data_IF_077857137088
#
_entry.id   IF_077857137088
#
_cell.length_a   1.000
_cell.length_b   1.000
_cell.length_c   1.000
_cell.angle_alpha   90.00
_cell.angle_beta   90.00
_cell.angle_gamma   90.00
#
_symmetry.space_group_name_H-M   'P 1'
#
loop_
_entity.id
_entity.type
_entity.pdbx_description
1 polymer ?
#
# COMPACT_ATOMS: atom_id res chain seq x y z
N UNK A 1 -4.21 -18.51 14.69
CA UNK A 1 -2.99 -18.94 14.34
C UNK A 1 -1.82 -18.13 15.17
N UNK A 2 -1.12 -18.97 16.25
CA UNK A 2 -0.70 -18.65 17.14
C UNK A 2 0.52 -18.11 16.80
N UNK A 3 1.47 -17.04 18.35
CA UNK A 3 2.42 -16.42 17.72
C UNK A 3 3.63 -17.43 17.21
N UNK A 4 3.77 -18.71 17.70
CA UNK A 4 4.66 -19.71 17.23
C UNK A 4 4.33 -19.81 15.81
N UNK A 5 3.50 -20.08 15.21
CA UNK A 5 3.58 -20.54 13.77
C UNK A 5 3.74 -18.95 12.87
N UNK A 6 3.16 -18.21 13.24
CA UNK A 6 3.64 -16.58 12.54
C UNK A 6 5.14 -16.46 12.53
N UNK A 7 6.34 -16.79 13.42
CA UNK A 7 7.67 -17.20 13.65
C UNK A 7 7.84 -18.42 12.64
N UNK A 8 7.35 -19.25 12.64
CA UNK A 8 7.48 -20.23 11.60
C UNK A 8 7.34 -20.07 10.11
N UNK A 9 6.32 -19.52 9.99
CA UNK A 9 6.28 -18.76 8.70
C UNK A 9 6.99 -18.02 8.08
N UNK A 10 7.39 -17.12 9.04
CA UNK A 10 8.77 -15.49 9.09
C UNK A 10 9.87 -16.13 8.29
N UNK A 11 9.98 -17.67 8.85
CA UNK A 11 11.69 -18.33 8.77
C UNK A 11 12.13 -18.57 7.56
N UNK A 12 10.77 -18.92 7.16
CA UNK A 12 10.55 -20.09 5.50
C UNK A 12 11.15 -18.41 4.61
N UNK A 13 10.81 -17.33 4.66
CA UNK A 13 11.34 -16.06 4.03
C UNK A 13 12.60 -16.38 3.37
N UNK A 14 12.86 -15.95 2.39
CA UNK A 14 14.70 -15.76 2.23
C UNK A 14 15.17 -14.70 2.50
N UNK A 15 15.93 -14.27 2.98
CA UNK A 15 16.78 -12.81 3.48
C UNK A 15 17.09 -11.97 1.79
N UNK A 16 17.20 -10.98 1.72
CA UNK A 16 17.18 -10.54 0.54
C UNK A 16 19.12 -9.73 0.91
N UNK A 17 19.64 -10.38 -0.18
CA UNK A 17 21.29 -9.55 0.08
C UNK A 17 21.29 -7.99 0.33
N UNK A 18 22.03 -7.47 1.37
CA UNK A 18 22.09 -5.87 1.16
C UNK A 18 21.02 -5.64 2.42
N UNK A 19 20.25 -6.43 3.32
CA UNK A 19 19.71 -6.66 5.18
C UNK A 19 20.57 -6.55 6.06
N UNK A 20 20.96 -5.86 6.66
CA UNK A 20 21.78 -6.17 7.75
C UNK A 20 20.58 -6.75 9.17
N UNK A 21 21.19 -8.02 10.16
CA UNK A 21 20.49 -9.04 10.47
C UNK A 21 19.84 -8.24 11.31
N UNK A 22 20.13 -6.68 12.03
CA UNK A 22 19.07 -6.39 12.94
C UNK A 22 17.99 -5.80 12.07
N UNK A 23 17.71 -5.54 10.58
CA UNK A 23 16.57 -4.99 10.05
C UNK A 23 16.08 -6.23 9.70
N UNK A 24 16.66 -7.28 9.64
CA UNK A 24 15.58 -8.76 9.16
C UNK A 24 15.13 -8.55 10.68
N UNK A 25 16.07 -8.75 11.45
CA UNK A 25 14.97 -9.33 13.09
C UNK A 25 14.09 -8.13 13.55
N UNK A 26 14.08 -7.18 12.79
CA UNK A 26 13.51 -5.84 13.67
C UNK A 26 12.15 -5.97 12.23
N UNK A 27 12.27 -6.28 10.66
CA UNK A 27 10.93 -6.37 10.04
C UNK A 27 10.04 -7.73 10.47
N UNK A 28 10.82 -8.55 10.78
CA UNK A 28 10.26 -9.72 11.24
C UNK A 28 9.34 -9.26 12.79
N UNK A 29 9.72 -9.29 13.87
CA UNK A 29 9.37 -8.48 14.45
C UNK A 29 8.08 -7.70 14.29
N UNK A 30 8.05 -6.35 13.60
CA UNK A 30 7.20 -5.39 13.40
C UNK A 30 5.80 -6.30 12.97
N UNK A 31 6.39 -6.94 11.61
CA UNK A 31 5.01 -7.63 10.85
C UNK A 31 4.33 -8.69 11.49
N UNK A 32 4.91 -9.47 12.50
CA UNK A 32 4.22 -10.23 13.63
C UNK A 32 3.68 -9.67 14.61
N UNK A 33 4.07 -8.29 15.05
CA UNK A 33 3.25 -7.45 16.05
C UNK A 33 2.51 -6.43 15.24
N UNK A 34 2.56 -6.02 13.83
CA UNK A 34 1.23 -5.55 13.34
C UNK A 34 0.05 -6.55 13.41
N UNK A 35 0.18 -8.03 12.74
CA UNK A 35 -0.50 -8.44 12.69
C UNK A 35 -1.29 -9.04 13.67
N UNK A 36 -0.40 -9.57 14.92
CA UNK A 36 -1.14 -9.60 16.40
C UNK A 36 -2.37 -8.31 17.28
N UNK A 37 -1.09 -7.75 17.00
CA UNK A 37 -1.90 -6.53 17.92
C UNK A 37 -2.13 -5.10 16.93
N UNK A 38 -2.04 -5.06 16.21
CA UNK A 38 -1.99 -3.69 15.12
C UNK A 38 -1.04 -2.57 15.34
N UNK A 39 -0.05 -2.88 15.86
CA UNK A 39 0.87 -1.80 16.60
C UNK A 39 1.40 -1.01 15.47
N UNK A 40 1.31 0.59 15.84
CA UNK A 40 2.00 1.50 15.06
C UNK A 40 3.04 1.44 14.49
N UNK A 41 3.50 2.11 13.84
CA UNK A 41 5.11 2.62 13.65
C UNK A 41 5.78 3.38 14.66
N UNK A 42 5.55 4.22 15.29
CA UNK A 42 5.39 4.79 15.88
C UNK A 42 5.94 4.61 17.48
N UNK A 43 4.72 3.75 17.45
CA UNK A 43 4.79 2.61 19.02
C UNK A 43 6.24 1.26 19.15
N UNK A 44 6.14 0.52 18.03
CA UNK A 44 6.67 -0.20 17.54
C UNK A 44 8.36 0.57 17.57
N UNK A 45 8.59 1.81 17.20
CA UNK A 45 10.11 2.20 16.99
C UNK A 45 9.83 2.52 18.40
N UNK A 46 9.32 2.99 19.23
CA UNK A 46 9.83 3.21 20.81
C UNK A 46 9.80 2.26 21.54
N UNK A 47 9.10 1.15 21.12
CA UNK A 47 9.22 -0.28 21.61
C UNK A 47 10.49 -0.86 21.77
N UNK A 48 11.18 -0.81 20.46
CA UNK A 48 12.77 -1.12 19.85
C UNK A 48 13.61 -0.79 19.79
N UNK A 49 13.47 0.78 20.72
CA UNK A 49 14.57 1.95 20.85
C UNK A 49 15.09 2.01 19.19
N UNK A 50 14.14 2.46 18.65
CA UNK A 50 14.57 2.99 17.27
C UNK A 50 13.50 4.22 16.79
N UNK A 51 14.62 5.04 16.02
CA UNK A 51 13.49 6.44 15.68
C UNK A 51 13.12 6.00 14.56
N UNK A 52 11.82 6.27 14.79
CA UNK A 52 10.76 6.48 13.24
C UNK A 52 11.40 6.79 12.43
N UNK A 53 12.61 7.80 11.75
CA UNK A 53 13.37 8.65 11.05
C UNK A 53 13.84 7.24 10.12
N UNK A 54 14.95 6.57 11.46
CA UNK A 54 15.94 5.32 11.19
C UNK A 54 14.94 4.26 10.20
N UNK A 55 13.87 3.94 10.77
CA UNK A 55 12.88 3.16 10.27
C UNK A 55 12.10 3.65 8.63
N UNK A 56 11.94 4.93 8.67
CA UNK A 56 10.93 5.53 7.29
C UNK A 56 12.15 5.33 6.41
N UNK A 57 13.33 5.82 7.05
CA UNK A 57 14.72 5.74 5.80
C UNK A 57 15.28 3.83 4.76
N UNK A 58 15.03 3.43 5.75
CA UNK A 58 14.93 1.92 5.90
C UNK A 58 13.37 1.40 4.65
N UNK A 59 12.22 2.32 5.22
CA UNK A 59 11.49 2.03 4.01
C UNK A 59 11.06 2.66 2.60
N UNK A 60 12.03 3.80 2.35
CA UNK A 60 12.50 4.42 1.09
C UNK A 60 13.69 3.23 0.88
N UNK A 61 14.14 2.44 1.05
CA UNK A 61 15.07 1.11 0.60
C UNK A 61 14.28 0.16 -0.45
N UNK A 62 14.45 0.08 -1.82
CA UNK A 62 13.09 -1.03 -2.14
C UNK A 62 13.36 -2.24 -1.65
N UNK A 63 14.50 -2.58 -1.69
CA UNK A 63 14.96 -4.05 -0.77
C UNK A 63 14.63 -4.11 0.45
N UNK A 64 14.35 -3.49 1.10
CA UNK A 64 14.25 -3.82 2.75
C UNK A 64 12.09 -3.45 2.68
N UNK A 65 11.36 -2.68 1.62
CA UNK A 65 9.92 -2.64 1.75
C UNK A 65 9.54 -3.97 1.26
N UNK A 66 10.68 -4.48 -0.30
CA UNK A 66 10.05 -5.36 -0.92
C UNK A 66 10.17 -7.10 0.17
N UNK A 67 11.17 -6.96 0.88
CA UNK A 67 11.34 -7.70 1.85
C UNK A 67 10.08 -8.14 3.15
N UNK A 68 9.59 -6.11 3.62
CA UNK A 68 8.39 -6.44 4.50
C UNK A 68 6.70 -6.45 3.82
N UNK A 69 7.33 -6.66 2.26
CA UNK A 69 5.67 -7.19 1.72
C UNK A 69 5.76 -8.66 1.55
N UNK A 70 6.84 -9.47 1.30
CA UNK A 70 7.18 -10.51 1.24
C UNK A 70 6.41 -11.10 2.45
N UNK A 71 7.31 -10.44 3.35
CA UNK A 71 7.10 -10.64 5.29
C UNK A 71 5.66 -10.63 5.63
N UNK A 72 4.82 -10.18 4.97
CA UNK A 72 3.47 -9.87 5.05
C UNK A 72 2.34 -11.06 4.29
N UNK A 73 2.93 -10.99 3.04
CA UNK A 73 2.04 -12.26 2.53
C UNK A 73 2.71 -13.63 2.95
N UNK A 74 3.69 -13.82 3.32
CA UNK A 74 3.72 -14.90 3.90
C UNK A 74 2.63 -15.50 5.58
N UNK A 75 2.35 -14.45 5.65
CA UNK A 75 1.59 -14.25 6.97
C UNK A 75 0.09 -14.71 6.74
N UNK A 76 -0.30 -14.52 5.47
CA UNK A 76 -1.40 -14.69 5.04
C UNK A 76 -1.72 -16.26 4.14
N UNK A 77 -2.33 -17.17 4.75
CA UNK A 77 -2.70 -18.61 4.51
C UNK A 77 -3.23 -18.38 3.28
N UNK A 78 -3.01 -19.92 2.71
CA UNK A 78 -4.14 -20.02 1.12
C UNK A 78 -5.55 -20.34 1.59
N UNK A 79 -5.89 -20.14 2.83
CA UNK A 79 -7.53 -20.76 3.23
C UNK A 79 -8.00 -19.43 3.36
N UNK A 80 -7.39 -18.09 4.05
CA UNK A 80 -7.30 -16.39 4.27
C UNK A 80 -7.74 -15.99 2.58
N UNK A 81 -6.91 -16.45 1.96
CA UNK A 81 -7.02 -15.74 0.32
C UNK A 81 -8.35 -16.29 0.26
N UNK A 82 -8.60 -17.76 -0.18
CA UNK A 82 -9.95 -18.37 -1.12
C UNK A 82 -10.75 -17.75 -0.04
N UNK A 83 -11.16 -17.67 0.91
CA UNK A 83 -11.84 -17.02 2.05
C UNK A 83 -12.21 -15.61 1.48
N UNK A 84 -11.48 -15.04 1.29
CA UNK A 84 -11.44 -13.56 0.88
C UNK A 84 -11.60 -13.19 -0.84
N UNK A 85 -11.18 -14.26 -1.60
CA UNK A 85 -11.97 -14.31 -3.21
C UNK A 85 -13.02 -14.94 -2.97
N UNK A 86 -13.89 -15.97 -2.08
CA UNK A 86 -15.11 -15.96 -2.46
C UNK A 86 -16.26 -15.04 -2.00
N UNK A 87 -15.27 -14.22 -0.61
CA UNK A 87 -16.32 -13.13 -0.05
C UNK A 87 -16.32 -11.89 -1.19
N UNK A 88 -15.30 -11.56 -1.92
CA UNK A 88 -15.61 -10.77 -3.20
C UNK A 88 -16.40 -11.29 -4.15
N UNK A 89 -16.21 -12.32 -4.64
CA UNK A 89 -17.22 -13.27 -5.23
C UNK A 89 -18.69 -12.71 -5.08
N UNK A 90 -18.96 -13.09 -3.55
CA UNK A 90 -20.11 -13.10 -3.18
C UNK A 90 -20.47 -11.26 -2.99
N UNK A 91 -20.20 -10.74 -2.14
CA UNK A 91 -20.62 -9.00 -2.62
C UNK A 91 -20.63 -8.44 -3.94
N UNK A 92 -19.78 -9.07 -4.81
CA UNK A 92 -19.96 -8.19 -6.35
C UNK A 92 -21.38 -9.29 -6.57
N UNK A 93 -21.47 -10.72 -6.98
CA UNK A 93 -22.89 -11.43 -7.16
C UNK A 93 -24.05 -10.27 -6.24
N UNK A 94 -24.06 -10.04 -5.01
CA UNK A 94 -25.20 -9.05 -4.16
C UNK A 94 -25.21 -8.07 -4.71
N UNK A 95 -23.85 -7.23 -5.20
CA UNK A 95 -24.30 -5.76 -5.49
C UNK A 95 -24.79 -5.85 -6.80
N UNK A 96 -24.73 -7.08 -7.64
CA UNK A 96 -25.63 -7.42 -9.30
C UNK A 96 -27.03 -7.73 -9.08
N UNK A 97 -27.37 -8.69 -7.87
CA UNK A 97 -28.66 -8.96 -7.77
C UNK A 97 -29.63 -7.22 -7.27
N UNK A 98 -31.06 -8.08 -7.85
CA UNK A 98 -32.24 -6.82 -7.90
C UNK A 98 -32.33 -6.33 -6.04
N UNK A 99 -31.92 -6.62 -5.12
CA UNK A 99 -31.92 -6.38 -4.07
C UNK A 99 -30.73 -5.82 -3.02
N UNK A 100 -30.05 -5.63 -4.02
CA UNK A 100 -28.86 -5.05 -3.05
C UNK A 100 -29.15 -4.07 -2.88
N UNK A 101 -28.72 -4.15 -1.45
CA UNK A 101 -29.18 -2.38 -0.72
C UNK A 101 -27.73 -1.83 -0.46
N UNK A 102 -28.29 -0.61 0.14
CA UNK A 102 -27.19 0.59 -0.24
C UNK A 102 -25.51 0.34 0.75
N UNK A 103 -25.91 -0.68 1.63
CA UNK A 103 -24.93 -1.59 2.63
C UNK A 103 -23.89 -2.43 1.49
N UNK A 104 -24.38 -3.31 0.73
CA UNK A 104 -23.51 -3.90 0.08
C UNK A 104 -23.14 -3.28 -1.38
N UNK A 105 -23.80 -2.21 -1.73
CA UNK A 105 -22.98 -1.32 -2.73
C UNK A 105 -21.81 -0.38 -1.96
N UNK A 106 -21.59 -0.05 -0.55
CA UNK A 106 -20.90 0.43 0.22
C UNK A 106 -19.79 -0.84 0.51
N UNK A 107 -20.19 -2.16 0.94
CA UNK A 107 -18.87 -2.80 0.83
C UNK A 107 -18.36 -3.71 -0.58
N UNK A 108 -19.26 -3.44 -1.69
CA UNK A 108 -18.74 -3.03 -2.79
C UNK A 108 -17.43 -2.12 -2.91
N UNK A 109 -18.09 -1.01 -2.83
CA UNK A 109 -17.02 0.10 -3.34
C UNK A 109 -15.95 0.22 -2.02
N UNK A 110 -16.00 -0.69 -1.04
CA UNK A 110 -14.72 -0.64 -0.56
C UNK A 110 -13.65 -1.86 -0.87
N UNK A 111 -14.09 -2.81 -0.61
CA UNK A 111 -13.71 -3.88 -1.73
C UNK A 111 -12.84 -3.83 -2.81
N UNK A 112 -13.53 -2.78 -3.63
CA UNK A 112 -13.26 -2.78 -4.86
C UNK A 112 -12.60 -1.65 -5.47
N UNK A 113 -12.58 -0.66 -4.26
CA UNK A 113 -11.87 0.78 -4.14
C UNK A 113 -11.07 1.22 -5.57
N UNK A 114 -10.15 0.46 -5.64
CA UNK A 114 -9.04 0.36 -6.62
C UNK A 114 -9.94 0.59 -8.11
N UNK A 115 -10.62 -0.38 -8.64
CA UNK A 115 -11.35 -0.21 -9.56
C UNK A 115 -12.61 0.71 -9.57
N UNK A 116 -13.03 1.67 -8.66
CA UNK A 116 -13.85 2.70 -8.72
C UNK A 116 -12.26 4.36 -8.77
N UNK A 117 -11.61 4.20 -8.53
CA UNK A 117 -10.62 4.97 -8.63
C UNK A 117 -9.74 5.01 -10.10
N UNK A 118 -9.87 3.84 -10.72
CA UNK A 118 -9.48 3.78 -12.03
C UNK A 118 -10.61 4.18 -12.87
N UNK A 119 -11.72 3.76 -12.76
CA UNK A 119 -12.94 3.96 -13.48
C UNK A 119 -13.22 5.58 -13.29
N UNK A 120 -13.25 6.36 -12.45
CA UNK A 120 -13.17 8.00 -11.99
C UNK A 120 -12.12 8.74 -12.96
N UNK A 121 -10.93 7.91 -12.52
CA UNK A 121 -9.73 8.61 -13.10
C UNK A 121 -9.60 8.92 -14.87
N UNK A 122 -10.35 7.47 -15.43
CA UNK A 122 -10.55 7.46 -16.87
C UNK A 122 -11.72 8.32 -17.51
N UNK A 123 -12.36 8.31 -16.47
CA UNK A 123 -13.79 9.09 -16.60
C UNK A 123 -13.68 11.09 -16.56
N UNK A 124 -12.51 11.37 -15.56
CA UNK A 124 -11.78 12.31 -15.22
C UNK A 124 -10.96 12.59 -17.22
N UNK A 125 -10.12 11.60 -17.50
CA UNK A 125 -9.53 11.76 -18.56
C UNK A 125 -10.83 12.03 -20.20
N UNK A 126 -11.39 10.77 -19.97
CA UNK A 126 -12.68 11.23 -21.26
C UNK A 126 -13.15 12.77 -21.11
N UNK A 127 -13.92 13.16 -19.69
CA UNK A 127 -14.43 14.59 -19.31
C UNK A 127 -12.77 15.59 -19.69
N UNK A 128 -11.75 15.18 -19.78
CA UNK A 128 -11.05 16.32 -19.83
C UNK A 128 -10.16 17.43 -18.98
N UNK A 129 -10.65 16.59 -17.89
CA UNK A 129 -10.18 17.42 -16.73
C UNK A 129 -8.76 16.55 -16.26
N UNK A 130 -7.76 17.00 -17.01
CA UNK A 130 -6.36 16.82 -16.83
C UNK A 130 -5.73 17.45 -15.38
N UNK A 131 -5.81 16.51 -14.63
CA UNK A 131 -4.57 16.98 -13.35
C UNK A 131 -4.02 17.99 -13.54
N UNK A 132 -3.65 18.79 -12.68
CA UNK A 132 -2.93 19.84 -12.40
C UNK A 132 -1.47 19.51 -12.42
N UNK A 133 -0.74 18.26 -12.30
CA UNK A 133 0.13 17.09 -11.98
C UNK A 133 0.96 17.08 -13.36
N UNK A 134 -0.12 16.66 -14.72
CA UNK A 134 -0.04 16.22 -16.37
C UNK A 134 0.08 18.26 -16.76
N UNK A 135 -0.55 18.75 -16.41
CA UNK A 135 -0.46 20.46 -17.13
C UNK A 135 0.92 21.14 -16.52
N UNK A 136 1.70 20.39 -15.40
CA UNK A 136 3.26 21.37 -15.49
C UNK A 136 4.10 20.36 -16.80
N UNK A 137 4.20 19.32 -17.04
CA UNK A 137 4.89 18.36 -18.10
C UNK A 137 4.70 18.75 -19.55
N UNK A 138 3.56 19.49 -19.69
CA UNK A 138 3.44 20.22 -21.34
C UNK A 138 4.09 21.51 -21.80
N UNK A 139 4.80 22.12 -20.68
CA UNK A 139 4.90 23.10 -21.34
C UNK A 139 5.77 23.28 -22.09
N UNK A 140 5.98 23.87 -23.71
CA UNK A 140 7.32 23.44 -24.17
C UNK A 140 8.74 24.30 -23.56
N UNK A 141 9.99 23.75 -24.21
CA UNK A 141 10.85 25.10 -23.99
C UNK A 141 10.89 26.41 -23.95
N UNK A 142 9.96 27.27 -24.67
CA UNK A 142 9.85 28.27 -24.93
C UNK A 142 8.67 28.76 -23.95
N UNK A 143 7.82 28.14 -23.46
CA UNK A 143 6.72 28.39 -22.42
C UNK A 143 7.35 29.07 -21.10
N UNK A 144 8.89 27.71 -20.77
CA UNK A 144 9.50 27.96 -19.82
C UNK A 144 10.56 29.53 -20.02
N UNK A 145 11.28 29.31 -21.00
CA UNK A 145 12.21 30.66 -21.12
C UNK A 145 11.41 32.10 -20.75
N UNK A 146 9.76 31.91 -21.09
CA UNK A 146 9.00 33.32 -21.37
C UNK A 146 8.77 33.49 -19.13
N UNK A 147 8.23 32.36 -19.26
CA UNK A 147 8.05 32.20 -17.56
C UNK A 147 9.52 32.45 -16.72
N UNK A 148 10.42 32.72 -17.20
CA UNK A 148 11.59 32.39 -16.20
C UNK A 148 11.71 34.36 -16.44
N UNK A 149 11.27 34.75 -18.09
CA UNK A 149 11.86 35.96 -18.35
C UNK A 149 10.89 37.30 -17.54
N UNK A 150 9.82 36.78 -17.56
CA UNK A 150 8.61 37.32 -16.54
C UNK A 150 8.93 37.34 -14.91
N UNK A 151 9.44 36.42 -14.23
CA UNK A 151 10.18 36.17 -12.85
C UNK A 151 11.34 36.86 -12.86
N UNK A 152 11.87 37.24 -13.46
CA UNK A 152 13.04 38.11 -13.72
C UNK A 152 12.70 39.35 -13.90
N UNK A 153 11.69 39.88 -14.24
CA UNK A 153 11.39 41.48 -14.59
C UNK A 153 10.74 41.80 -13.79
N UNK A 154 10.29 40.80 -12.30
CA UNK A 154 9.46 41.39 -10.84
C UNK A 154 9.48 40.26 -10.29
#
# INVERSE_FOLDING_TARGET
MTNEELKQGMKNVPVPTGLTDEQVKLAQAFVSERYTTGIKIADFCRKHNKSTETWYDWKKRPVFESYLATLRRSLVTDSEWETHEKIKQKVKSMALSEKGGVREIELYTKLFEHVVEADRQRNMEELGIVSEHEKAQDKTVEDKRNALLQRLKG
#
